data_IF_042546999189
#
_entry.id   IF_042546999189
#
_cell.length_a   1.000
_cell.length_b   1.000
_cell.length_c   1.000
_cell.angle_alpha   90.00
_cell.angle_beta   90.00
_cell.angle_gamma   90.00
#
_symmetry.space_group_name_H-M   'P 1'
#
loop_
_entity.id
_entity.type
_entity.pdbx_description
1 polymer ?
#
# COMPACT_ATOMS: atom_id res chain seq x y z
N UNK A 1 6.17 3.41 -25.44
CA UNK A 1 6.85 2.02 -25.79
C UNK A 1 7.82 1.34 -23.90
N UNK A 2 7.69 2.33 -23.37
CA UNK A 2 7.85 2.29 -21.85
C UNK A 2 7.31 1.45 -20.92
N UNK A 3 5.95 1.59 -21.19
CA UNK A 3 4.94 1.30 -20.54
C UNK A 3 4.84 -0.17 -20.44
N UNK A 4 4.27 -0.75 -22.44
CA UNK A 4 4.62 -2.11 -22.60
C UNK A 4 6.20 -2.93 -22.05
N UNK A 5 6.77 -1.97 -22.26
CA UNK A 5 8.05 -2.43 -21.89
C UNK A 5 8.22 -3.20 -20.27
N UNK A 6 7.75 -2.53 -19.45
CA UNK A 6 7.48 -2.48 -18.21
C UNK A 6 6.48 -3.40 -17.82
N UNK A 7 5.57 -4.07 -18.62
CA UNK A 7 4.36 -4.77 -18.47
C UNK A 7 5.53 -6.45 -18.85
N UNK A 8 6.16 -6.45 -19.26
CA UNK A 8 6.75 -7.35 -20.21
C UNK A 8 7.97 -7.85 -19.61
N UNK A 9 8.93 -7.05 -18.73
CA UNK A 9 9.37 -7.09 -17.77
C UNK A 9 8.73 -7.77 -16.57
N UNK A 10 8.79 -8.94 -16.50
CA UNK A 10 8.05 -9.12 -15.15
C UNK A 10 9.01 -10.70 -14.60
N UNK A 11 10.10 -10.82 -15.31
CA UNK A 11 11.41 -11.17 -14.50
C UNK A 11 11.50 -11.02 -12.67
N UNK A 12 11.89 -12.06 -12.05
CA UNK A 12 11.52 -12.00 -10.56
C UNK A 12 12.03 -11.10 -9.65
N UNK A 13 13.61 -9.98 -10.65
CA UNK A 13 14.11 -9.01 -9.84
C UNK A 13 13.43 -7.91 -10.00
N UNK A 14 12.21 -7.53 -11.04
CA UNK A 14 11.48 -6.69 -11.39
C UNK A 14 10.40 -6.54 -10.38
N UNK A 15 9.68 -7.85 -10.55
CA UNK A 15 8.41 -7.96 -9.49
C UNK A 15 8.79 -8.16 -7.64
N UNK A 16 10.32 -8.48 -7.19
CA UNK A 16 10.60 -7.73 -6.12
C UNK A 16 10.74 -6.23 -5.69
N UNK A 17 11.38 -5.30 -6.94
CA UNK A 17 11.36 -3.88 -6.63
C UNK A 17 9.86 -3.60 -6.57
N UNK A 18 8.52 -3.96 -7.40
CA UNK A 18 7.38 -3.71 -7.30
C UNK A 18 6.82 -4.20 -5.75
N UNK A 19 7.03 -5.00 -5.35
CA UNK A 19 6.67 -5.66 -4.39
C UNK A 19 7.01 -4.73 -3.07
N UNK A 20 8.62 -4.29 -3.02
CA UNK A 20 8.90 -3.29 -2.43
C UNK A 20 8.21 -2.10 -2.41
N UNK A 21 8.06 -1.05 -3.37
CA UNK A 21 6.81 -0.36 -3.69
C UNK A 21 5.95 -0.52 -3.12
N UNK A 22 4.95 -1.42 -3.13
CA UNK A 22 3.46 -1.84 -3.01
C UNK A 22 3.90 -1.88 -1.12
N UNK A 23 4.80 -2.43 -0.77
CA UNK A 23 4.95 -2.01 0.57
C UNK A 23 4.97 -0.98 1.18
N UNK A 24 6.05 -0.04 0.34
CA UNK A 24 5.83 1.32 1.35
C UNK A 24 4.81 2.42 0.93
N UNK A 25 3.80 2.25 -0.40
CA UNK A 25 2.89 2.73 -0.02
C UNK A 25 1.50 2.25 1.18
N UNK A 26 1.62 0.77 0.76
CA UNK A 26 0.70 0.33 2.44
C UNK A 26 1.37 0.78 3.75
N UNK A 27 2.34 1.24 3.85
CA UNK A 27 2.91 1.89 5.10
C UNK A 27 2.72 3.12 5.03
N UNK A 28 3.03 4.00 4.00
CA UNK A 28 2.27 5.59 3.74
C UNK A 28 0.97 5.56 4.08
N UNK A 29 0.22 4.55 3.56
CA UNK A 29 -1.10 4.82 3.78
C UNK A 29 -1.72 4.65 5.10
N UNK A 30 -1.32 4.31 5.90
CA UNK A 30 -1.35 3.90 6.93
C UNK A 30 -1.17 5.28 8.15
N UNK A 31 0.66 5.49 7.76
CA UNK A 31 0.80 6.73 8.30
C UNK A 31 0.14 7.75 7.65
N UNK A 32 -0.28 7.91 6.78
CA UNK A 32 -1.84 9.23 6.29
C UNK A 32 -3.09 9.40 7.36
N UNK A 33 -3.39 7.58 7.11
CA UNK A 33 -4.75 7.56 7.89
C UNK A 33 -4.80 8.15 9.57
N UNK A 34 -2.72 8.20 10.47
CA UNK A 34 -3.36 8.05 11.41
C UNK A 34 -2.67 9.18 11.39
N UNK A 35 -2.00 10.32 10.90
CA UNK A 35 -1.81 11.73 10.96
C UNK A 35 -2.91 12.23 10.61
N UNK A 36 -4.44 12.31 9.84
CA UNK A 36 -5.60 12.73 9.30
C UNK A 36 -6.06 12.39 10.53
N UNK A 37 -6.50 11.52 11.25
CA UNK A 37 -7.47 11.42 12.11
C UNK A 37 -6.71 12.10 13.20
N UNK A 38 -5.90 12.28 13.54
CA UNK A 38 -4.91 13.25 14.85
C UNK A 38 -5.74 14.38 14.42
N UNK A 39 -5.45 15.00 12.85
CA UNK A 39 -5.90 16.35 12.42
C UNK A 39 -7.20 16.62 12.37
N UNK A 40 -7.77 15.56 11.91
CA UNK A 40 -9.17 16.23 11.96
C UNK A 40 -9.90 16.09 13.90
N UNK A 41 -9.66 16.02 14.44
CA UNK A 41 -9.56 15.62 16.26
C UNK A 41 -9.66 16.85 16.26
N UNK A 42 -8.92 18.07 15.98
CA UNK A 42 -8.47 19.49 16.28
C UNK A 42 -9.01 20.27 15.60
N UNK A 43 -9.37 19.65 14.23
CA UNK A 43 -10.55 20.93 13.62
C UNK A 43 -12.19 20.84 13.95
N UNK A 44 -12.59 19.93 14.57
CA UNK A 44 -13.73 19.05 14.74
C UNK A 44 -13.95 18.69 16.22
N UNK A 45 -13.91 19.90 17.28
CA UNK A 45 -13.48 20.31 18.75
C UNK A 45 -15.27 19.47 19.50
N UNK A 46 -16.26 19.19 18.56
CA UNK A 46 -17.57 18.84 19.18
C UNK A 46 -18.60 17.88 17.85
N UNK A 47 -18.49 16.85 17.87
CA UNK A 47 -19.84 16.25 17.49
C UNK A 47 -19.97 14.59 16.70
N UNK A 48 -18.88 13.94 16.15
CA UNK A 48 -18.74 12.95 14.86
C UNK A 48 -17.44 11.96 15.00
N UNK A 49 -16.70 11.66 15.79
CA UNK A 49 -15.80 10.97 16.40
C UNK A 49 -15.87 10.23 17.56
N UNK A 50 -16.97 9.65 17.31
CA UNK A 50 -16.82 8.64 18.53
C UNK A 50 -16.81 6.90 17.75
N UNK A 51 -16.59 6.96 16.43
CA UNK A 51 -16.32 5.25 15.72
C UNK A 51 -15.06 5.18 14.89
N UNK A 52 -14.24 5.97 15.02
CA UNK A 52 -12.58 5.31 14.27
C UNK A 52 -12.05 4.96 15.93
N UNK A 53 -12.62 3.66 15.88
CA UNK A 53 -11.67 2.99 17.11
C UNK A 53 -9.89 3.18 16.53
N UNK A 54 -9.54 3.40 17.97
CA UNK A 54 -8.05 4.15 17.64
C UNK A 54 -7.25 2.62 17.28
N UNK A 55 -6.02 3.08 16.13
CA UNK A 55 -5.83 1.80 16.14
C UNK A 55 -4.25 2.01 16.61
N UNK A 56 -4.15 1.18 17.91
CA UNK A 56 -3.65 1.02 18.52
C UNK A 56 -1.89 0.51 18.01
N UNK A 57 -0.88 1.49 18.44
CA UNK A 57 0.09 0.93 18.16
C UNK A 57 0.71 -0.68 17.53
N UNK A 58 -0.35 -1.35 18.25
CA UNK A 58 -0.06 -3.03 17.93
C UNK A 58 -0.41 -3.58 16.75
N UNK A 59 -2.14 -2.74 16.68
CA UNK A 59 -2.54 -2.51 15.20
C UNK A 59 -1.61 -2.23 13.93
N UNK A 60 -0.76 -1.22 14.25
CA UNK A 60 -0.16 -1.38 13.15
C UNK A 60 1.13 -1.93 12.51
N UNK A 61 1.53 -2.22 13.81
CA UNK A 61 2.77 -3.63 13.52
C UNK A 61 1.83 -4.93 13.24
N UNK A 62 0.77 -4.90 13.42
CA UNK A 62 0.19 -6.04 13.13
C UNK A 62 0.02 -6.31 11.84
N UNK A 63 -0.58 -5.14 10.54
CA UNK A 63 -0.85 -4.61 9.46
C UNK A 63 0.24 -4.54 8.87
N UNK A 64 0.85 -3.80 9.38
CA UNK A 64 2.30 -3.87 8.24
C UNK A 64 3.12 -4.78 8.13
N UNK A 65 3.34 -5.54 9.61
CA UNK A 65 4.05 -6.90 9.69
C UNK A 65 3.65 -8.15 9.07
N UNK A 66 2.11 -8.20 8.81
CA UNK A 66 1.17 -9.20 8.47
C UNK A 66 1.57 -8.82 6.98
N UNK A 67 1.34 -7.56 6.13
CA UNK A 67 1.34 -7.49 4.82
C UNK A 67 2.91 -7.65 4.12
N UNK A 68 4.16 -7.38 5.38
CA UNK A 68 5.69 -7.44 4.94
C UNK A 68 5.58 -9.33 4.63
N UNK A 69 5.13 -9.65 6.12
CA UNK A 69 5.36 -11.41 5.79
C UNK A 69 4.71 -12.04 4.30
N UNK A 70 3.15 -11.69 4.22
CA UNK A 70 2.80 -12.44 2.91
C UNK A 70 3.76 -11.60 1.93
N UNK A 71 4.66 -10.67 1.47
CA UNK A 71 4.67 -10.15 0.27
C UNK A 71 6.40 -11.27 0.32
N UNK A 72 7.15 -11.45 1.93
CA UNK A 72 8.42 -12.57 1.43
C UNK A 72 8.23 -13.57 1.23
N UNK A 73 6.67 -14.24 1.78
CA UNK A 73 6.54 -15.70 1.35
C UNK A 73 6.52 -15.84 -0.28
N UNK A 74 5.23 -14.76 -0.84
CA UNK A 74 4.99 -14.73 -1.73
C UNK A 74 6.50 -14.38 -2.91
N UNK A 75 7.23 -13.28 -2.59
CA UNK A 75 8.68 -13.91 -3.44
C UNK A 75 9.47 -14.47 -3.10
N UNK A 76 8.94 -15.62 -2.18
CA UNK A 76 9.55 -17.21 -1.95
C UNK A 76 9.17 -17.74 -2.80
N UNK A 77 7.81 -17.97 -3.21
CA UNK A 77 7.50 -19.25 -4.04
C UNK A 77 7.72 -18.52 -5.62
N UNK A 78 7.66 -17.42 -5.64
CA UNK A 78 7.90 -16.55 -7.11
C UNK A 78 9.34 -17.42 -7.70
N UNK A 79 10.32 -17.63 -7.05
CA UNK A 79 11.73 -18.37 -7.39
C UNK A 79 11.66 -19.68 -8.01
N UNK A 80 10.39 -20.21 -7.91
CA UNK A 80 10.45 -22.04 -8.17
C UNK A 80 9.49 -21.88 -9.74
N UNK A 81 8.81 -20.68 -9.50
CA UNK A 81 7.69 -20.58 -10.66
C UNK A 81 8.05 -20.86 -11.79
N UNK A 82 7.24 -21.35 -13.09
CA UNK A 82 7.56 -20.68 -14.40
C UNK A 82 6.84 -19.77 -14.93
N UNK A 83 6.95 -19.04 -16.03
CA UNK A 83 6.40 -17.89 -16.64
C UNK A 83 4.90 -17.29 -16.78
N UNK A 84 4.47 -17.76 -16.86
CA UNK A 84 2.86 -17.72 -16.81
C UNK A 84 2.30 -17.46 -15.44
N UNK A 85 2.39 -17.97 -14.10
CA UNK A 85 2.43 -17.15 -12.83
C UNK A 85 2.73 -15.64 -12.53
N UNK A 86 4.38 -15.74 -13.07
CA UNK A 86 4.49 -14.41 -12.91
C UNK A 86 4.08 -13.18 -13.97
N UNK A 87 3.31 -13.73 -14.94
CA UNK A 87 2.87 -12.60 -15.60
C UNK A 87 1.72 -12.53 -15.22
N UNK A 88 0.77 -13.22 -14.33
CA UNK A 88 -0.25 -12.86 -14.12
C UNK A 88 -0.08 -12.33 -12.69
N UNK A 89 0.97 -12.63 -12.16
CA UNK A 89 1.06 -11.59 -10.44
C UNK A 89 1.91 -10.38 -10.70
N UNK A 90 2.49 -10.13 -11.97
CA UNK A 90 2.95 -8.93 -12.29
C UNK A 90 1.73 -8.04 -12.28
N UNK A 91 0.59 -8.29 -13.65
CA UNK A 91 -0.57 -7.77 -13.38
C UNK A 91 -1.51 -7.16 -11.99
N UNK A 92 -1.53 -8.77 -11.41
CA UNK A 92 -2.53 -8.03 -10.05
C UNK A 92 -1.38 -7.03 -9.06
N UNK A 93 0.43 -7.03 -8.80
CA UNK A 93 1.13 -5.81 -8.13
C UNK A 93 0.70 -5.00 -8.91
N UNK A 94 0.58 -4.56 -10.20
CA UNK A 94 0.13 -3.23 -10.91
C UNK A 94 -1.37 -2.87 -10.88
N UNK A 95 -1.75 -3.72 -10.81
CA UNK A 95 -3.64 -3.10 -10.61
C UNK A 95 -3.57 -2.64 -8.76
N UNK A 96 -2.62 -3.17 -7.95
CA UNK A 96 -2.62 -3.09 -6.86
C UNK A 96 -1.55 -1.93 -6.22
N UNK A 97 -0.86 -1.49 -6.98
CA UNK A 97 -0.05 -0.21 -6.74
C UNK A 97 -1.12 1.19 -7.68
N UNK A 98 -1.63 1.01 -8.62
CA UNK A 98 -2.51 1.57 -8.79
C UNK A 98 -3.59 2.04 -8.11
N UNK A 99 -4.08 1.38 -7.22
CA UNK A 99 -5.11 1.44 -6.16
C UNK A 99 -4.56 2.79 -4.85
N UNK A 100 -3.63 1.46 -4.69
CA UNK A 100 -2.51 2.46 -3.22
C UNK A 100 -2.71 3.82 -3.57
N UNK A 101 -1.93 3.99 -4.76
CA UNK A 101 -1.53 5.74 -5.56
C UNK A 101 -2.46 6.66 -5.20
N UNK A 102 -3.97 5.82 -5.75
CA UNK A 102 -4.93 6.45 -5.83
C UNK A 102 -5.19 7.29 -4.42
N UNK A 103 -5.14 5.91 -3.25
CA UNK A 103 -6.05 6.22 -2.15
C UNK A 103 -4.74 7.21 -1.32
N UNK A 104 -3.59 7.23 -1.85
CA UNK A 104 -2.33 7.90 -1.29
C UNK A 104 -2.24 9.38 -1.39
N UNK A 105 -2.80 9.91 -3.11
CA UNK A 105 -3.12 10.84 -3.19
C UNK A 105 -4.68 11.21 -3.01
N UNK A 106 -5.29 10.46 -2.57
CA UNK A 106 -6.80 11.40 -1.97
C UNK A 106 -6.41 11.72 -0.39
N UNK A 107 -5.63 10.70 0.55
CA UNK A 107 -4.85 11.39 1.52
C UNK A 107 -4.40 12.70 1.30
N UNK A 108 -3.24 12.69 0.50
CA UNK A 108 -2.88 14.49 0.43
C UNK A 108 -3.43 15.19 0.07
N UNK A 109 -4.50 14.76 -0.57
CA UNK A 109 -5.48 15.94 -1.26
C UNK A 109 -6.21 16.32 -0.20
N UNK A 110 -6.85 15.52 0.68
CA UNK A 110 -7.80 15.48 1.67
C UNK A 110 -6.74 15.88 2.88
N UNK A 111 -5.48 16.20 3.32
CA UNK A 111 -5.00 16.97 3.62
C UNK A 111 -4.47 18.08 3.30
N UNK A 112 -4.47 18.62 2.38
CA UNK A 112 -4.16 20.11 2.21
C UNK A 112 -5.16 21.07 2.24
N UNK A 113 -6.63 20.49 1.67
CA UNK A 113 -7.78 20.42 1.92
C UNK A 113 -8.53 21.22 3.56
N UNK A 114 -8.27 20.16 4.54
CA UNK A 114 -7.41 20.59 6.05
C UNK A 114 -6.83 21.32 6.71
N UNK A 115 -6.01 22.24 6.00
CA UNK A 115 -5.75 23.43 6.14
C UNK A 115 -6.25 24.45 6.39
#
# INVERSE_FOLDING_TARGET
MFLVNYIRSYKVRTLKTKFITLYILNVLDIIFTLLYVDAYKFKEGKGLIQTVKYIDFPDFFIKTGITLLLLVILNINMRNTGDKPLFYSNIIIMLSMIFYIFINIGHIISGISSF
#
